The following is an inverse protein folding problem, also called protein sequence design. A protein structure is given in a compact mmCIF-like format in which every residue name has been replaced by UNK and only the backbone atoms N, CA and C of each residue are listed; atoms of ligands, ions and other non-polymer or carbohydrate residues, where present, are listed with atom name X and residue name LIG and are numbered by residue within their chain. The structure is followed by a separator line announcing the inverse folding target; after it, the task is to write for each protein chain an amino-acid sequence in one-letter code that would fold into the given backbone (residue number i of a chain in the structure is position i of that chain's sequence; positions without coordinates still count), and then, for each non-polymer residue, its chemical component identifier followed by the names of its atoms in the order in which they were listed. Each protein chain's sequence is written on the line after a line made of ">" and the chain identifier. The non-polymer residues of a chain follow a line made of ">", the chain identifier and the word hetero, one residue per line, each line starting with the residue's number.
data_IF_256430657259
#
_entry.id   IF_256430657259
#
_cell.length_a   1.000
_cell.length_b   1.000
_cell.length_c   1.000
_cell.angle_alpha   90.00
_cell.angle_beta   90.00
_cell.angle_gamma   90.00
#
_symmetry.space_group_name_H-M   'P 1'
#
loop_
_entity.id
_entity.type
_entity.pdbx_description
1 polymer ?
#
# COMPACT_ATOMS: atom_id res chain seq x y z
N UNK A 1 -13.20 18.88 -9.03
CA UNK A 1 -13.32 18.43 -8.53
C UNK A 1 -12.79 18.45 -6.54
N UNK A 2 -13.80 18.26 -5.74
CA UNK A 2 -13.87 18.61 -3.99
C UNK A 2 -13.35 17.46 -3.43
N UNK A 3 -12.09 17.58 -2.88
CA UNK A 3 -10.89 16.43 -2.65
C UNK A 3 -11.42 16.87 -0.68
N UNK A 4 -11.41 15.91 -0.22
CA UNK A 4 -11.81 16.29 1.14
C UNK A 4 -10.85 15.80 2.16
N UNK A 5 -9.84 16.37 2.50
CA UNK A 5 -8.80 15.83 3.18
C UNK A 5 -8.62 15.84 4.93
N UNK A 6 -8.63 14.30 5.31
CA UNK A 6 -8.31 14.03 6.69
C UNK A 6 -6.94 13.88 7.90
N UNK A 7 -7.15 14.43 8.65
CA UNK A 7 -5.70 14.49 9.16
C UNK A 7 -5.32 13.10 10.05
N UNK A 8 -3.96 12.88 9.52
CA UNK A 8 -3.66 11.60 10.35
C UNK A 8 -3.37 11.86 11.79
N UNK A 9 -3.14 10.75 12.40
CA UNK A 9 -2.31 10.46 13.78
C UNK A 9 -1.40 11.75 14.28
N UNK A 10 -0.10 11.61 13.39
CA UNK A 10 0.77 12.59 13.46
C UNK A 10 0.45 14.06 13.01
N UNK A 11 -0.52 14.52 12.07
CA UNK A 11 -0.94 15.80 11.99
C UNK A 11 -1.53 16.21 13.43
N UNK A 12 -2.77 15.30 13.95
CA UNK A 12 -3.04 15.76 15.55
C UNK A 12 -2.25 15.90 16.32
N UNK A 13 -0.98 14.91 16.34
CA UNK A 13 -0.10 14.81 17.79
C UNK A 13 1.07 16.07 17.40
N UNK A 14 1.31 17.29 16.40
CA UNK A 14 1.73 18.10 15.99
C UNK A 14 0.72 19.20 16.10
N UNK A 15 -0.30 19.41 16.07
CA UNK A 15 -1.14 20.25 16.75
C UNK A 15 -1.19 20.26 17.98
N UNK A 16 -1.34 19.34 18.53
CA UNK A 16 -1.09 19.07 20.06
C UNK A 16 0.56 19.37 20.77
N UNK A 17 1.27 18.67 20.38
CA UNK A 17 2.52 19.06 20.57
C UNK A 17 4.07 19.97 20.29
N UNK A 18 3.12 21.16 19.20
CA UNK A 18 4.10 21.99 18.93
C UNK A 18 5.64 21.52 18.66
N UNK A 19 5.51 20.76 17.95
CA UNK A 19 6.88 19.82 17.77
C UNK A 19 7.46 20.85 16.59
N UNK A 20 7.24 21.61 16.22
CA UNK A 20 8.18 23.38 15.89
C UNK A 20 8.27 22.44 14.19
N UNK A 21 8.08 21.56 13.68
CA UNK A 21 8.35 20.96 12.44
C UNK A 21 7.29 21.21 11.28
N UNK A 22 6.50 22.62 12.07
CA UNK A 22 5.61 23.46 10.36
C UNK A 22 5.54 24.70 10.72
N UNK A 23 6.02 25.12 9.90
CA UNK A 23 5.86 27.03 9.65
C UNK A 23 4.08 27.18 10.25
N UNK A 24 4.19 27.98 10.89
CA UNK A 24 2.60 28.92 11.34
C UNK A 24 1.56 29.01 10.41
N UNK A 25 1.55 29.10 9.12
CA UNK A 25 0.82 28.87 7.66
C UNK A 25 0.15 27.59 7.39
N UNK A 26 1.22 26.66 7.52
CA UNK A 26 0.92 25.10 7.33
C UNK A 26 0.63 24.62 8.28
N UNK A 27 0.70 24.95 9.35
CA UNK A 27 -0.27 24.59 10.39
C UNK A 27 -1.60 24.74 10.79
N UNK A 28 -1.69 26.26 10.44
CA UNK A 28 -3.09 26.62 10.11
C UNK A 28 -3.95 25.83 9.40
N UNK A 29 -3.37 25.86 8.36
CA UNK A 29 -4.19 25.06 6.92
C UNK A 29 -4.51 23.45 8.05
N UNK A 30 -3.55 22.61 8.26
CA UNK A 30 -3.57 21.43 8.66
C UNK A 30 -4.77 21.33 9.79
N UNK A 31 -4.75 22.74 11.09
CA UNK A 31 -6.02 22.63 12.14
C UNK A 31 -7.58 22.98 11.06
N UNK A 32 -7.47 23.27 10.14
CA UNK A 32 -8.62 23.84 9.24
C UNK A 32 -9.42 22.81 8.47
N UNK A 33 -8.59 21.58 8.71
CA UNK A 33 -8.53 20.23 7.77
C UNK A 33 -9.26 19.64 8.77
N UNK A 34 -10.29 19.46 8.90
CA UNK A 34 -11.57 18.67 9.86
C UNK A 34 -11.96 17.64 9.34
N UNK A 35 -11.17 16.88 7.95
CA UNK A 35 -11.82 15.98 7.65
C UNK A 35 -13.77 16.17 6.85
N UNK A 36 -13.69 16.74 7.11
CA UNK A 36 -15.27 17.40 6.34
C UNK A 36 -15.18 18.58 5.00
N UNK A 37 -14.34 19.68 5.53
CA UNK A 37 -13.97 20.92 4.09
C UNK A 37 -13.49 20.28 2.75
N UNK A 38 -13.57 20.56 2.07
CA UNK A 38 -12.84 20.33 0.79
C UNK A 38 -11.98 21.38 0.32
N UNK A 39 -11.12 20.88 -0.44
CA UNK A 39 -9.82 22.02 -1.01
C UNK A 39 -10.04 22.93 -1.02
N UNK A 40 -11.47 23.51 -2.19
CA UNK A 40 -11.88 24.88 -2.75
C UNK A 40 -12.46 25.55 -1.16
N UNK A 41 -13.43 24.70 0.16
CA UNK A 41 -13.55 25.73 1.00
C UNK A 41 -12.08 26.02 2.06
N UNK A 42 -11.23 25.04 2.09
CA UNK A 42 -9.97 25.64 2.82
C UNK A 42 -9.40 26.59 2.26
N UNK A 43 -9.16 26.89 0.92
CA UNK A 43 -8.61 27.53 0.09
C UNK A 43 -8.87 29.00 -0.01
N UNK A 44 -10.82 28.84 0.06
CA UNK A 44 -11.81 30.25 0.43
C UNK A 44 -11.06 30.75 2.07
N UNK A 45 -10.70 29.93 2.88
CA UNK A 45 -10.72 30.30 4.06
C UNK A 45 -9.67 30.73 4.35
N UNK A 46 -8.52 30.00 4.13
CA UNK A 46 -7.62 30.06 4.18
C UNK A 46 -6.29 31.20 3.66
N UNK A 47 -7.22 31.38 2.96
CA UNK A 47 -6.48 32.82 1.79
C UNK A 47 -5.07 32.37 1.79
N UNK A 48 -5.03 31.46 1.38
CA UNK A 48 -3.03 31.04 0.70
C UNK A 48 -3.27 30.76 -0.77
N UNK A 49 -2.20 31.57 -1.56
CA UNK A 49 -2.17 31.35 -2.79
C UNK A 49 -1.62 29.94 -3.27
N UNK A 50 -0.33 29.00 -2.34
CA UNK A 50 -0.06 27.56 -2.97
C UNK A 50 -0.65 27.25 -1.68
N UNK A 51 -1.86 26.45 -1.44
CA UNK A 51 -2.64 25.91 -0.52
C UNK A 51 -1.97 24.92 -1.62
N UNK A 52 -2.28 24.26 -2.41
CA UNK A 52 -1.89 23.24 -3.29
C UNK A 52 -0.61 22.28 -2.77
N UNK A 53 0.72 23.36 -2.82
CA UNK A 53 2.24 23.28 -2.76
C UNK A 53 2.08 22.67 -0.97
N UNK A 54 1.06 23.62 -0.13
CA UNK A 54 0.93 23.10 1.71
C UNK A 54 0.41 21.57 1.93
N UNK A 55 -0.46 21.47 0.66
CA UNK A 55 -1.31 20.26 0.87
C UNK A 55 -0.13 19.10 0.72
N UNK A 56 -0.10 19.34 -0.63
CA UNK A 56 1.35 18.41 -0.96
C UNK A 56 2.71 17.92 -0.15
N UNK A 57 2.86 18.99 0.76
CA UNK A 57 4.03 19.14 1.57
C UNK A 57 3.26 18.18 3.31
N UNK A 58 2.08 18.55 3.35
CA UNK A 58 1.24 17.98 4.51
C UNK A 58 1.38 16.33 4.28
N UNK A 59 0.90 16.22 2.85
CA UNK A 59 0.87 14.48 2.55
C UNK A 59 2.03 13.71 2.48
N UNK A 60 2.93 14.45 1.94
CA UNK A 60 4.66 14.02 1.66
C UNK A 60 5.26 13.85 2.96
N UNK A 61 5.04 14.59 4.10
CA UNK A 61 5.47 14.79 5.58
C UNK A 61 4.63 13.57 6.16
N UNK A 62 3.06 13.26 6.25
CA UNK A 62 2.19 12.21 6.74
C UNK A 62 1.78 12.97 7.92
N UNK A 63 1.42 14.29 8.04
CA UNK A 63 0.30 14.45 8.76
C UNK A 63 -1.32 14.79 8.05
N UNK A 64 -1.38 14.22 6.38
CA UNK A 64 -2.57 14.37 6.23
C UNK A 64 -2.48 13.29 4.96
N UNK A 65 -3.50 12.25 4.89
CA UNK A 65 -3.89 11.88 4.15
C UNK A 65 -5.18 12.10 2.60
N UNK A 66 -4.79 11.64 1.78
CA UNK A 66 -5.31 12.00 0.34
C UNK A 66 -6.81 11.21 0.96
N UNK A 67 -7.86 11.93 0.66
CA UNK A 67 -8.97 11.00 1.00
C UNK A 67 -9.32 9.92 -0.03
N UNK A 68 -9.25 8.57 -0.04
CA UNK A 68 -10.11 7.62 -0.20
C UNK A 68 -11.48 8.16 -0.33
N UNK A 69 -12.27 7.90 -1.16
CA UNK A 69 -13.68 7.95 -0.81
C UNK A 69 -14.41 7.95 0.42
N UNK A 70 -15.44 8.19 1.14
CA UNK A 70 -16.23 8.40 2.49
C UNK A 70 -16.12 6.98 2.65
N UNK A 71 -15.67 5.95 2.92
CA UNK A 71 -16.42 4.89 3.78
C UNK A 71 -16.60 5.35 5.16
N UNK A 72 -18.00 5.79 5.51
CA UNK A 72 -18.18 5.88 7.25
C UNK A 72 -17.44 4.81 7.89
N UNK A 73 -16.53 5.34 9.02
CA UNK A 73 -16.49 5.31 10.10
C UNK A 73 -16.35 3.54 10.76
N UNK A 74 -15.47 2.79 11.13
CA UNK A 74 -15.76 1.86 12.12
C UNK A 74 -14.26 1.83 12.75
N UNK A 75 -13.59 1.89 13.83
CA UNK A 75 -12.57 1.49 14.28
C UNK A 75 -12.04 0.34 14.21
N UNK A 76 -10.52 -0.07 13.71
CA UNK A 76 -9.44 -0.44 14.37
C UNK A 76 -8.48 -0.60 14.15
N UNK A 77 -7.32 -0.22 15.02
CA UNK A 77 -6.21 -0.87 14.60
C UNK A 77 -5.53 -1.06 14.09
N UNK A 78 -4.54 -0.95 12.99
CA UNK A 78 -3.63 -1.49 12.52
C UNK A 78 -3.06 -1.84 11.08
N UNK A 79 -1.81 -0.79 11.13
CA UNK A 79 -0.76 -1.36 9.67
C UNK A 79 -1.23 -1.35 8.60
N UNK A 80 -0.91 -0.27 7.99
CA UNK A 80 -0.10 -0.77 6.31
C UNK A 80 -0.95 -0.90 5.29
N UNK A 81 -1.04 0.68 4.84
CA UNK A 81 -1.28 0.27 3.39
C UNK A 81 -0.37 -0.51 2.67
N UNK A 82 -0.60 -1.76 1.53
CA UNK A 82 0.14 -2.81 0.45
C UNK A 82 -1.04 -2.54 -0.51
N UNK A 83 -0.62 -2.36 -2.14
CA UNK A 83 -1.63 -2.38 -2.91
C UNK A 83 -2.09 -3.48 -3.10
N UNK A 84 -3.81 -3.32 -3.46
CA UNK A 84 -4.83 -4.14 -3.09
C UNK A 84 -4.64 -4.81 -4.30
N UNK A 85 -4.08 -5.68 -4.07
CA UNK A 85 -4.08 -7.20 -5.01
C UNK A 85 -5.25 -7.98 -3.89
N UNK A 86 -6.66 -8.29 -4.47
CA UNK A 86 -7.52 -8.46 -4.50
C UNK A 86 -7.05 -10.15 -3.79
N UNK A 87 -6.38 -10.31 -2.89
CA UNK A 87 -6.31 -11.94 -2.70
C UNK A 87 -8.02 -12.50 -2.37
N UNK A 88 -7.95 -13.65 -2.11
CA UNK A 88 -8.86 -14.93 -2.09
C UNK A 88 -9.02 -14.99 -0.53
N UNK A 89 -10.10 -14.60 0.10
CA UNK A 89 -10.52 -14.98 1.38
C UNK A 89 -9.69 -16.22 2.02
N UNK A 90 -8.72 -15.99 3.02
CA UNK A 90 -8.14 -17.52 3.29
C UNK A 90 -9.02 -18.86 3.55
N UNK A 91 -8.85 -19.18 2.86
CA UNK A 91 -10.02 -20.36 3.32
C UNK A 91 -9.52 -20.84 5.06
N UNK A 92 -10.31 -21.17 6.11
CA UNK A 92 -10.49 -21.79 7.24
C UNK A 92 -9.56 -22.85 7.34
N UNK A 93 -9.25 -23.71 6.01
CA UNK A 93 -8.42 -24.97 6.08
C UNK A 93 -7.46 -24.55 5.20
N UNK A 94 -5.87 -24.07 5.45
CA UNK A 94 -4.83 -24.71 3.95
C UNK A 94 -4.79 -25.71 3.84
N UNK A 95 -5.32 -25.93 2.68
CA UNK A 95 -5.07 -27.27 1.40
C UNK A 95 -3.54 -27.60 1.65
N UNK A 96 -3.16 -28.29 2.28
CA UNK A 96 -1.23 -28.60 1.83
C UNK A 96 -1.32 -28.50 0.61
N UNK A 97 -2.17 -29.09 -0.57
CA UNK A 97 -1.67 -29.38 -1.95
C UNK A 97 -1.70 -28.21 -2.73
N UNK A 98 -2.45 -27.20 -2.30
CA UNK A 98 -2.82 -25.58 -3.20
C UNK A 98 -1.64 -24.86 -2.49
N UNK A 99 -1.16 -25.04 -0.99
CA UNK A 99 0.04 -24.41 -0.82
C UNK A 99 1.29 -24.89 -1.58
N UNK A 100 1.62 -26.06 -1.75
CA UNK A 100 2.70 -27.24 -2.19
C UNK A 100 2.77 -26.73 -3.88
N UNK A 101 1.53 -26.73 -4.48
CA UNK A 101 1.57 -26.13 -5.84
C UNK A 101 1.94 -24.75 -5.96
N UNK A 102 1.03 -23.96 -5.26
CA UNK A 102 1.63 -22.44 -5.13
C UNK A 102 3.15 -22.11 -5.10
N UNK A 103 3.97 -23.13 -4.33
CA UNK A 103 5.02 -22.94 -3.84
C UNK A 103 6.30 -23.36 -5.11
N UNK A 104 5.98 -24.43 -5.39
CA UNK A 104 6.47 -25.19 -6.84
C UNK A 104 6.18 -24.12 -7.45
N UNK A 105 5.03 -23.37 -8.35
CA UNK A 105 4.83 -22.47 -9.12
C UNK A 105 5.63 -21.22 -9.24
N UNK A 106 5.57 -20.68 -7.89
CA UNK A 106 6.83 -19.31 -7.79
C UNK A 106 8.05 -19.41 -8.12
N UNK A 107 8.42 -20.61 -7.22
CA UNK A 107 9.90 -21.62 -7.56
C UNK A 107 9.97 -22.03 -9.11
N UNK A 108 9.48 -22.50 -10.01
CA UNK A 108 9.36 -22.41 -11.68
C UNK A 108 9.11 -21.38 -12.31
N UNK A 109 8.52 -20.78 -12.10
CA UNK A 109 8.10 -19.19 -13.03
C UNK A 109 9.69 -18.46 -12.39
N UNK A 110 10.36 -18.49 -11.28
CA UNK A 110 11.16 -17.42 -11.05
C UNK A 110 12.76 -18.02 -11.71
N UNK A 111 12.87 -19.58 -11.97
CA UNK A 111 14.00 -20.40 -12.66
C UNK A 111 13.70 -20.49 -14.03
N UNK A 112 12.09 -19.96 -14.61
CA UNK A 112 12.26 -19.99 -16.28
C UNK A 112 12.15 -19.00 -16.39
N UNK A 113 11.61 -17.57 -16.06
CA UNK A 113 11.87 -15.96 -16.35
C UNK A 113 13.43 -15.18 -15.64
N UNK A 114 14.17 -15.68 -14.73
CA UNK A 114 14.83 -14.82 -14.02
C UNK A 114 16.21 -15.99 -14.29
N UNK A 115 15.69 -17.04 -14.19
CA UNK A 115 16.89 -18.27 -14.04
C UNK A 115 16.56 -18.68 -12.93
N UNK A 116 18.24 -19.90 -13.24
CA UNK A 116 17.44 -21.12 -11.97
C UNK A 116 18.81 -20.79 -10.91
N UNK A 117 19.35 -19.54 -11.05
CA UNK A 117 19.98 -19.03 -9.51
C UNK A 117 19.78 -17.42 -9.12
N UNK A 118 18.76 -17.18 -9.70
CA UNK A 118 18.53 -15.68 -9.40
C UNK A 118 17.33 -15.92 -8.43
N UNK A 119 17.14 -14.58 -7.60
CA UNK A 119 16.15 -14.56 -6.61
C UNK A 119 16.47 -15.73 -5.38
N UNK A 120 17.51 -16.05 -5.22
CA UNK A 120 17.71 -17.18 -4.09
C UNK A 120 17.10 -16.86 -2.83
N UNK A 121 16.75 -15.23 -2.43
CA UNK A 121 16.23 -14.98 -1.30
C UNK A 121 14.95 -15.43 -1.42
N UNK A 122 14.07 -15.12 -2.58
CA UNK A 122 12.61 -15.56 -2.63
C UNK A 122 12.36 -16.85 -2.78
N UNK A 123 13.61 -17.81 -3.20
CA UNK A 123 13.23 -19.47 -3.30
C UNK A 123 13.33 -19.98 -1.91
N UNK A 124 14.40 -19.36 -0.73
CA UNK A 124 14.32 -19.31 0.59
C UNK A 124 13.02 -19.43 1.76
N UNK A 125 12.31 -18.47 1.21
CA UNK A 125 11.32 -17.71 1.82
C UNK A 125 10.10 -18.22 1.54
N UNK A 126 9.37 -18.84 0.34
CA UNK A 126 9.03 -19.52 -0.43
C UNK A 126 9.28 -20.87 0.09
N UNK A 127 10.01 -21.39 0.11
CA UNK A 127 10.60 -22.87 0.80
C UNK A 127 10.36 -22.72 2.30
N UNK A 128 10.62 -21.97 3.26
CA UNK A 128 10.27 -21.58 4.63
C UNK A 128 8.76 -21.29 4.50
N UNK A 129 7.83 -21.22 4.21
CA UNK A 129 6.95 -20.68 4.50
C UNK A 129 5.63 -21.22 5.08
N UNK A 130 5.31 -21.38 5.65
CA UNK A 130 4.11 -22.14 6.80
C UNK A 130 2.75 -22.12 6.76
N UNK A 131 2.39 -20.79 5.83
CA UNK A 131 0.88 -20.29 6.21
C UNK A 131 1.14 -19.37 4.57
N UNK A 132 -0.62 -19.30 3.97
CA UNK A 132 -1.08 -18.76 2.92
C UNK A 132 -0.37 -16.93 3.38
N UNK A 133 -0.62 -16.97 4.77
CA UNK A 133 0.03 -15.18 4.35
C UNK A 133 1.29 -14.85 4.48
N UNK A 134 2.63 -16.03 4.80
CA UNK A 134 4.10 -16.01 4.44
C UNK A 134 3.88 -15.99 2.85
N UNK A 135 3.55 -16.95 2.12
CA UNK A 135 3.06 -16.64 0.87
C UNK A 135 2.83 -15.75 0.24
N UNK A 136 1.48 -15.27 0.07
CA UNK A 136 1.33 -13.86 0.18
C UNK A 136 2.37 -12.90 0.62
N UNK A 137 3.53 -12.82 0.89
CA UNK A 137 4.41 -12.08 1.41
C UNK A 137 5.68 -11.97 0.22
N UNK A 138 5.26 -13.21 -0.37
CA UNK A 138 6.24 -13.34 -1.68
C UNK A 138 5.92 -12.76 -2.78
N UNK A 139 4.56 -12.84 -3.27
CA UNK A 139 3.88 -12.21 -4.38
C UNK A 139 4.46 -11.44 -4.84
N UNK A 140 4.65 -10.26 -4.52
CA UNK A 140 5.17 -9.09 -4.46
C UNK A 140 6.73 -8.98 -5.11
N UNK A 141 7.51 -9.58 -4.04
CA UNK A 141 8.79 -9.76 -4.73
C UNK A 141 9.17 -10.71 -5.36
N UNK A 142 8.31 -11.37 -5.45
CA UNK A 142 8.25 -12.68 -7.14
C UNK A 142 7.49 -11.60 -8.59
N UNK A 143 6.26 -10.61 -8.28
CA UNK A 143 6.13 -10.38 -9.37
C UNK A 143 7.00 -9.29 -9.73
N UNK A 144 7.95 -8.67 -9.20
CA UNK A 144 8.58 -7.41 -9.78
C UNK A 144 9.97 -8.52 -9.87
N UNK A 145 10.55 -9.47 -9.59
CA UNK A 145 11.61 -9.96 -10.14
C UNK A 145 10.71 -10.75 -11.48
N UNK A 146 9.70 -11.10 -11.91
CA UNK A 146 9.34 -10.90 -13.19
C UNK A 146 9.12 -10.12 -14.14
N UNK A 147 8.72 -8.95 -13.66
CA UNK A 147 8.48 -8.07 -14.32
C UNK A 147 9.97 -7.43 -14.97
N UNK A 148 11.01 -7.56 -13.98
CA UNK A 148 12.29 -6.80 -15.03
C UNK A 148 12.81 -7.73 -16.02
N UNK A 149 12.05 -8.83 -15.77
CA UNK A 149 12.55 -9.72 -17.25
C UNK A 149 11.95 -9.87 -18.80
N UNK A 150 11.91 -9.17 -19.89
CA UNK A 150 11.37 -8.96 -21.12
C UNK A 150 9.99 -9.72 -21.47
N UNK A 151 10.60 -11.41 -21.26
CA UNK A 151 9.34 -11.85 -21.33
C UNK A 151 8.76 -12.49 -20.11
N UNK A 152 9.02 -12.29 -18.91
CA UNK A 152 8.31 -12.26 -17.63
C UNK A 152 6.93 -10.83 -17.90
N UNK A 153 7.46 -9.84 -18.14
CA UNK A 153 6.47 -8.68 -18.09
C UNK A 153 5.31 -9.21 -18.87
N UNK A 154 5.75 -10.01 -20.07
CA UNK A 154 4.64 -10.12 -21.33
C UNK A 154 3.25 -10.89 -20.74
N UNK A 155 3.70 -11.80 -19.47
CA UNK A 155 3.52 -12.83 -19.37
C UNK A 155 2.79 -12.81 -17.61
N UNK A 156 3.26 -11.39 -17.35
CA UNK A 156 3.17 -11.72 -16.00
C UNK A 156 1.81 -11.17 -14.99
N UNK A 157 0.74 -10.50 -15.68
CA UNK A 157 -0.71 -10.79 -15.48
C UNK A 157 -1.48 -12.42 -15.59
N UNK A 158 -1.02 -13.05 -16.59
CA UNK A 158 -1.35 -14.26 -16.88
C UNK A 158 -0.86 -15.01 -15.61
N UNK A 159 0.64 -14.85 -15.40
CA UNK A 159 0.81 -15.81 -14.04
C UNK A 159 0.73 -15.45 -12.59
N UNK A 160 0.25 -13.89 -12.19
CA UNK A 160 -0.18 -13.36 -11.28
C UNK A 160 -2.04 -13.90 -11.35
N UNK A 161 -2.73 -14.03 -12.57
CA UNK A 161 -4.09 -14.83 -12.02
C UNK A 161 -3.95 -15.89 -11.84
N UNK A 162 -3.40 -16.59 -12.64
CA UNK A 162 -2.95 -17.90 -12.27
C UNK A 162 -2.78 -18.58 -10.67
N UNK A 163 -1.69 -17.46 -10.04
CA UNK A 163 -1.13 -17.66 -8.44
C UNK A 163 -2.08 -17.26 -8.07
N UNK A 164 -3.05 -16.03 -8.12
CA UNK A 164 -3.76 -15.67 -7.14
C UNK A 164 -4.92 -16.56 -7.30
N UNK A 165 -5.18 -17.29 -7.72
CA UNK A 165 -6.09 -18.73 -7.77
C UNK A 165 -6.25 -19.26 -6.72
N UNK A 166 -4.52 -19.50 -6.69
CA UNK A 166 -3.77 -20.79 -5.41
C UNK A 166 -3.59 -20.60 -4.27
N UNK A 167 -3.42 -18.76 -4.40
CA UNK A 167 -2.70 -18.41 -2.90
C UNK A 167 -4.12 -17.23 -2.47
#
# INVERSE_FOLDING_TARGET
>A
MSIIFVKTPKGIAEIEQRGGGLTPRVRRVLIMLDGKRTDDDIRAMALVDDLEQTLETLVEAGYIESPKQPEASAAATGAGIVNTVTFREVPDKPDPKEMEMAKNYIMNTLKTFCGPMAHLSIYEAVTAARTHEELRAQFVPWHNAITLTRDGRRRAEDLCADLLKVI
#
